data_IF_692916762990
#
_entry.id   IF_692916762990
#
_cell.length_a   1.000
_cell.length_b   1.000
_cell.length_c   1.000
_cell.angle_alpha   90.00
_cell.angle_beta   90.00
_cell.angle_gamma   90.00
#
_symmetry.space_group_name_H-M   'P 1'
#
loop_
_entity.id
_entity.type
_entity.pdbx_description
1 polymer ?
#
# COMPACT_ATOMS: atom_id res chain seq x y z
N UNK A 1 5.85 59.83 -52.64
CA UNK A 1 5.51 60.84 -53.55
C UNK A 1 5.55 60.11 -55.03
N UNK A 2 4.49 60.07 -55.43
CA UNK A 2 3.98 59.98 -56.82
C UNK A 2 4.42 58.86 -57.36
N UNK A 3 3.26 57.51 -57.63
CA UNK A 3 2.76 57.19 -58.53
C UNK A 3 2.94 57.17 -60.40
N UNK A 4 3.05 55.79 -61.06
CA UNK A 4 2.61 55.38 -61.85
C UNK A 4 2.34 53.90 -62.60
N UNK A 5 1.17 53.62 -62.57
CA UNK A 5 0.87 52.44 -64.07
C UNK A 5 0.82 53.24 -65.26
N UNK A 6 0.01 52.24 -66.10
CA UNK A 6 0.01 51.36 -66.06
C UNK A 6 0.43 50.91 -67.91
N UNK A 7 -0.09 49.42 -68.61
CA UNK A 7 -1.01 49.41 -69.63
C UNK A 7 -0.79 47.99 -70.12
N UNK A 8 -1.95 47.70 -70.80
CA UNK A 8 -2.25 46.34 -71.27
C UNK A 8 -2.02 46.68 -72.52
N UNK A 9 -1.40 45.06 -73.51
CA UNK A 9 -2.73 44.12 -74.42
C UNK A 9 -2.00 43.42 -75.13
N UNK A 10 -2.79 42.93 -75.42
CA UNK A 10 -2.62 41.56 -76.73
C UNK A 10 -1.98 40.63 -76.83
N UNK A 11 -2.87 39.55 -77.20
CA UNK A 11 -3.14 37.88 -77.51
C UNK A 11 -2.10 37.95 -78.80
N UNK A 12 -1.65 36.99 -78.74
CA UNK A 12 -1.84 35.55 -80.22
C UNK A 12 -1.33 34.43 -80.02
N UNK A 13 -2.11 33.66 -80.58
CA UNK A 13 -1.89 32.28 -80.11
C UNK A 13 -1.03 31.34 -81.47
N UNK A 14 -0.13 30.99 -80.87
CA UNK A 14 0.41 29.71 -82.09
C UNK A 14 0.75 28.46 -81.19
N UNK A 15 0.03 27.25 -81.52
CA UNK A 15 0.12 26.08 -81.64
C UNK A 15 1.34 25.30 -82.07
N UNK A 16 2.12 24.37 -81.39
CA UNK A 16 3.20 23.50 -81.90
C UNK A 16 3.37 22.14 -81.02
N UNK A 17 4.09 20.96 -81.09
CA UNK A 17 3.77 19.73 -80.91
C UNK A 17 5.32 19.51 -79.85
N UNK A 18 4.61 18.95 -78.59
CA UNK A 18 5.48 18.29 -78.44
C UNK A 18 7.18 17.50 -78.90
N UNK A 19 8.00 17.94 -77.38
CA UNK A 19 9.23 16.99 -77.26
C UNK A 19 9.57 17.39 -75.76
N UNK A 20 9.12 15.72 -75.17
CA UNK A 20 9.77 16.00 -73.72
C UNK A 20 11.00 15.77 -73.33
N UNK A 21 11.83 16.24 -72.67
CA UNK A 21 12.74 16.26 -72.41
C UNK A 21 12.58 15.42 -70.55
N UNK A 22 13.44 14.74 -70.54
CA UNK A 22 13.38 13.64 -69.09
C UNK A 22 14.09 14.62 -67.88
N UNK A 23 13.15 15.14 -66.96
CA UNK A 23 12.99 15.49 -65.47
C UNK A 23 13.51 14.24 -64.59
N UNK A 24 14.88 14.64 -64.00
CA UNK A 24 14.76 14.08 -62.73
C UNK A 24 13.60 14.73 -61.93
N UNK A 25 13.27 13.99 -61.35
CA UNK A 25 12.20 14.47 -59.68
C UNK A 25 13.42 14.45 -58.74
N UNK A 26 13.38 15.32 -58.09
CA UNK A 26 13.73 15.81 -56.62
C UNK A 26 13.00 14.32 -55.90
N UNK A 27 13.89 13.51 -55.41
CA UNK A 27 12.42 12.22 -54.25
C UNK A 27 12.28 13.36 -53.46
N UNK A 28 10.67 13.62 -53.50
CA UNK A 28 10.07 14.15 -52.29
C UNK A 28 10.20 13.01 -51.29
N UNK A 29 11.04 13.64 -50.16
CA UNK A 29 11.08 13.19 -48.70
C UNK A 29 9.73 13.40 -48.57
N UNK A 30 9.08 12.04 -48.34
CA UNK A 30 7.52 12.24 -47.74
C UNK A 30 7.96 12.53 -46.08
N UNK A 31 8.07 13.53 -45.91
CA UNK A 31 7.42 13.96 -44.38
C UNK A 31 6.35 13.06 -43.76
N UNK A 32 6.67 11.98 -43.32
CA UNK A 32 6.25 10.89 -42.18
C UNK A 32 5.47 12.40 -41.45
N UNK A 33 4.47 12.49 -41.37
CA UNK A 33 3.52 13.32 -39.85
C UNK A 33 4.58 13.02 -39.15
N UNK A 34 5.28 13.26 -38.26
CA UNK A 34 5.96 13.03 -36.67
C UNK A 34 4.79 12.87 -36.38
N UNK A 35 4.50 11.48 -35.99
CA UNK A 35 3.42 11.04 -34.69
C UNK A 35 4.37 11.69 -33.98
N UNK A 36 3.31 13.14 -33.36
CA UNK A 36 3.12 13.68 -31.91
C UNK A 36 2.86 12.53 -31.08
N UNK A 37 4.33 12.12 -30.10
CA UNK A 37 4.49 10.62 -29.26
C UNK A 37 3.91 11.49 -28.27
N UNK A 38 2.31 10.47 -28.28
CA UNK A 38 1.41 11.22 -27.06
C UNK A 38 2.47 10.87 -25.68
N UNK A 39 2.34 11.86 -25.23
CA UNK A 39 3.18 11.16 -23.46
C UNK A 39 2.88 9.86 -23.55
N UNK A 40 3.75 9.13 -23.22
CA UNK A 40 3.28 7.54 -23.09
C UNK A 40 2.38 7.00 -22.40
N UNK A 41 1.09 6.72 -22.15
CA UNK A 41 0.01 6.64 -21.24
C UNK A 41 0.03 4.96 -20.58
N UNK A 42 0.77 5.05 -19.45
CA UNK A 42 0.14 3.41 -19.11
C UNK A 42 -1.45 3.18 -19.26
N UNK A 43 -2.00 2.35 -19.46
CA UNK A 43 -3.28 2.23 -19.98
C UNK A 43 -3.51 1.06 -19.12
N UNK A 44 -4.64 0.28 -19.08
CA UNK A 44 -5.05 -0.35 -18.22
C UNK A 44 -4.73 -1.61 -18.81
N UNK A 45 -5.04 -1.90 -19.70
CA UNK A 45 -4.57 -2.73 -20.94
C UNK A 45 -2.81 -3.61 -20.43
N UNK A 46 -1.88 -2.55 -20.72
CA UNK A 46 -0.46 -2.34 -20.59
C UNK A 46 -0.62 -3.05 -18.88
N UNK A 47 -1.15 -2.66 -18.32
CA UNK A 47 -0.95 -2.81 -16.72
C UNK A 47 -1.52 -4.42 -16.23
N UNK A 48 -2.60 -4.95 -16.88
CA UNK A 48 -2.65 -5.93 -17.25
C UNK A 48 -2.12 -7.41 -17.92
N UNK A 49 -1.52 -6.44 -18.87
CA UNK A 49 -0.34 -7.54 -19.48
C UNK A 49 1.51 -7.52 -18.75
N UNK A 50 1.44 -6.28 -18.27
CA UNK A 50 2.71 -6.04 -17.70
C UNK A 50 3.23 -7.69 -16.67
N UNK A 51 4.01 -8.20 -16.99
CA UNK A 51 5.37 -9.30 -16.99
C UNK A 51 6.89 -8.79 -16.62
N UNK A 52 7.38 -9.26 -15.63
CA UNK A 52 8.46 -9.35 -15.61
C UNK A 52 9.44 -9.87 -16.18
N UNK A 53 10.47 -9.08 -16.20
CA UNK A 53 11.82 -9.46 -17.69
C UNK A 53 12.84 -9.67 -16.73
N UNK A 54 13.55 -9.60 -15.58
CA UNK A 54 14.10 -9.36 -15.03
C UNK A 54 14.61 -8.01 -14.35
N UNK A 55 15.85 -7.62 -13.86
CA UNK A 55 16.00 -6.48 -13.53
C UNK A 55 15.35 -6.16 -12.37
N UNK A 56 15.61 -4.41 -11.86
CA UNK A 56 15.01 -3.58 -11.01
C UNK A 56 13.93 -3.07 -11.24
N UNK A 57 12.67 -2.49 -10.96
CA UNK A 57 11.27 -1.92 -11.39
C UNK A 57 12.18 -0.52 -12.68
N UNK A 58 11.19 -0.51 -13.85
CA UNK A 58 11.97 0.38 -14.57
C UNK A 58 12.10 1.53 -14.01
N UNK A 59 13.06 2.42 -14.14
CA UNK A 59 13.24 4.05 -13.93
C UNK A 59 12.08 4.83 -14.75
N UNK A 60 11.28 5.61 -14.22
CA UNK A 60 10.26 6.24 -14.52
C UNK A 60 9.17 5.90 -14.06
N UNK A 61 7.98 6.54 -14.94
CA UNK A 61 6.31 5.56 -14.82
C UNK A 61 6.24 4.86 -15.82
N UNK A 62 5.78 3.39 -15.50
CA UNK A 62 5.66 2.33 -15.90
C UNK A 62 4.15 1.47 -15.85
N UNK A 63 3.95 0.77 -16.52
CA UNK A 63 2.83 -0.10 -16.56
C UNK A 63 3.02 -1.63 -15.55
N UNK A 64 4.47 -2.18 -15.67
CA UNK A 64 4.79 -2.78 -14.58
C UNK A 64 4.87 -2.70 -12.88
N UNK A 65 5.58 -1.17 -12.97
CA UNK A 65 5.92 -0.57 -12.08
C UNK A 65 4.17 -0.52 -11.20
N UNK A 66 3.02 0.07 -12.03
CA UNK A 66 1.38 0.26 -11.32
C UNK A 66 0.82 -1.13 -10.76
N UNK A 67 1.23 -2.24 -12.15
CA UNK A 67 1.24 -3.77 -11.58
C UNK A 67 1.61 -3.88 -10.11
N UNK A 68 2.94 -3.74 -9.92
CA UNK A 68 3.44 -4.46 -8.47
C UNK A 68 3.19 -3.59 -7.40
N UNK A 69 2.78 -2.12 -7.39
CA UNK A 69 2.16 -1.08 -6.16
C UNK A 69 0.68 -1.88 -6.06
N UNK A 70 0.16 -2.17 -7.48
CA UNK A 70 -1.85 -2.89 -7.01
C UNK A 70 -1.21 -4.28 -6.32
N UNK A 71 -0.30 -5.15 -6.20
CA UNK A 71 0.17 -6.22 -6.45
C UNK A 71 0.27 -6.60 -4.09
N UNK A 72 1.24 -5.35 -4.09
CA UNK A 72 1.10 -5.19 -3.00
C UNK A 72 0.47 -4.68 -2.00
N UNK A 73 -0.60 -3.55 -2.77
CA UNK A 73 -1.66 -3.70 -1.89
C UNK A 73 -2.48 -4.41 -1.47
N UNK A 74 -3.24 -5.25 -2.93
CA UNK A 74 -3.69 -6.79 -2.57
C UNK A 74 -2.95 -7.76 -1.67
N UNK A 75 -1.69 -7.56 -1.43
CA UNK A 75 -1.00 -8.33 -0.20
C UNK A 75 -1.40 -8.00 1.06
N UNK A 76 -1.98 -6.68 1.40
CA UNK A 76 -1.82 -6.02 2.63
C UNK A 76 -0.59 -5.31 2.96
N UNK A 77 -0.03 -5.12 1.96
CA UNK A 77 1.50 -3.84 2.29
C UNK A 77 1.14 -2.60 1.15
N UNK A 78 0.27 -1.58 1.37
CA UNK A 78 0.23 -0.47 0.72
C UNK A 78 1.31 -0.10 0.39
N UNK A 79 0.82 0.25 -0.57
CA UNK A 79 2.36 1.00 -1.47
C UNK A 79 1.74 2.29 -1.56
N UNK A 80 0.90 3.01 -0.74
CA UNK A 80 0.27 4.22 -0.85
C UNK A 80 -0.45 4.46 -2.06
N UNK A 81 0.06 5.61 -2.78
CA UNK A 81 -0.69 5.91 -4.08
C UNK A 81 -0.29 5.05 -5.42
N UNK A 82 -1.03 4.27 -5.81
CA UNK A 82 -0.71 3.93 -7.53
C UNK A 82 -0.16 5.22 -8.24
N UNK A 83 0.80 5.38 -8.79
CA UNK A 83 1.26 6.58 -9.44
C UNK A 83 2.08 5.37 -10.60
N UNK A 84 2.46 4.42 -10.46
CA UNK A 84 3.30 3.83 -11.69
C UNK A 84 4.53 4.22 -11.79
N UNK A 85 5.11 5.18 -10.47
CA UNK A 85 6.69 5.29 -10.68
C UNK A 85 7.66 4.42 -9.66
N UNK A 86 8.95 4.08 -9.82
CA UNK A 86 9.86 3.81 -8.81
C UNK A 86 10.24 4.66 -8.18
N UNK A 87 9.32 4.95 -6.91
CA UNK A 87 9.72 6.02 -5.63
C UNK A 87 10.02 5.23 -4.79
N UNK A 88 10.80 6.16 -3.46
CA UNK A 88 10.85 5.87 -2.36
C UNK A 88 9.99 4.73 -1.82
N UNK A 89 8.43 5.21 -2.14
CA UNK A 89 7.10 4.40 -1.34
C UNK A 89 7.18 3.34 -1.66
N UNK A 90 7.48 2.91 -3.30
CA UNK A 90 7.28 1.63 -3.61
C UNK A 90 8.50 0.71 -3.50
N UNK A 91 10.10 1.41 -3.71
CA UNK A 91 11.14 0.31 -2.37
C UNK A 91 10.98 -0.21 -1.12
N UNK A 92 10.05 1.06 -0.15
CA UNK A 92 9.82 0.52 1.26
C UNK A 92 8.47 -0.49 1.24
N UNK A 93 7.79 0.04 0.05
CA UNK A 93 6.85 -0.90 0.37
C UNK A 93 7.46 -3.30 -0.46
N UNK A 94 8.42 -2.61 -1.17
CA UNK A 94 9.26 -4.16 -1.64
C UNK A 94 9.82 -4.32 -0.56
N UNK A 95 10.70 -3.67 -0.05
CA UNK A 95 10.87 -4.31 1.66
C UNK A 95 10.22 -4.66 2.55
N UNK A 96 9.18 -4.14 2.68
CA UNK A 96 8.23 -4.74 3.93
C UNK A 96 7.73 -5.95 3.09
N UNK A 97 7.51 -6.29 2.25
CA UNK A 97 6.77 -7.22 1.36
C UNK A 97 7.98 -8.46 1.53
N UNK A 98 9.53 -8.02 1.05
CA UNK A 98 10.35 -9.27 1.25
C UNK A 98 10.70 -9.70 2.70
N UNK A 99 10.56 -8.59 3.88
CA UNK A 99 10.54 -9.18 5.01
C UNK A 99 9.57 -10.29 5.56
N UNK A 100 8.66 -9.53 5.22
CA UNK A 100 6.68 -10.86 5.57
C UNK A 100 6.91 -12.17 4.96
N UNK A 101 8.04 -12.59 3.00
CA UNK A 101 8.38 -13.35 2.55
C UNK A 101 9.34 -14.27 3.10
N UNK A 102 10.09 -13.40 4.26
CA UNK A 102 11.39 -14.22 4.36
C UNK A 102 12.34 -14.35 3.13
N UNK A 103 12.40 -13.33 2.78
CA UNK A 103 13.71 -12.85 1.43
C UNK A 103 14.73 -12.14 2.10
N UNK A 104 15.58 -11.58 0.89
CA UNK A 104 16.72 -10.40 1.18
C UNK A 104 16.13 -9.24 1.52
N UNK A 105 16.06 -8.60 2.20
CA UNK A 105 15.41 -7.30 2.44
C UNK A 105 16.40 -6.31 1.70
N UNK A 106 16.52 -6.36 0.26
CA UNK A 106 16.86 -4.93 -0.24
C UNK A 106 16.51 -4.11 -1.28
N UNK A 107 15.13 -3.96 -1.46
CA UNK A 107 14.15 -3.12 -2.21
C UNK A 107 13.93 -2.85 -3.60
N UNK A 108 14.53 -4.45 -3.71
CA UNK A 108 14.65 -4.51 -5.08
C UNK A 108 14.18 -5.41 -5.77
N UNK A 109 12.75 -5.14 -6.88
CA UNK A 109 11.91 -6.26 -7.41
C UNK A 109 13.21 -6.92 -8.11
N UNK A 110 12.82 -8.40 -7.87
CA UNK A 110 13.34 -9.80 -8.38
C UNK A 110 12.49 -10.50 -8.37
N UNK A 111 12.71 -11.64 -9.25
CA UNK A 111 11.97 -12.96 -9.57
C UNK A 111 11.64 -13.42 -8.17
N UNK A 112 11.89 -13.51 -7.21
CA UNK A 112 11.71 -14.32 -6.08
C UNK A 112 10.35 -13.33 -5.31
N UNK A 113 10.33 -11.91 -5.81
CA UNK A 113 9.30 -10.79 -5.32
C UNK A 113 8.23 -10.97 -6.21
N UNK A 114 8.38 -11.59 -7.43
CA UNK A 114 7.48 -11.17 -8.65
C UNK A 114 6.94 -12.41 -8.62
N UNK A 115 7.29 -13.71 -8.18
CA UNK A 115 6.73 -15.32 -8.29
C UNK A 115 5.85 -15.04 -7.17
N UNK A 116 6.40 -14.51 -5.87
CA UNK A 116 5.10 -14.32 -4.64
C UNK A 116 4.53 -13.46 -5.03
N UNK A 117 4.32 -12.05 -5.59
CA UNK A 117 3.20 -11.18 -5.84
C UNK A 117 2.01 -12.06 -7.00
N UNK A 118 2.47 -12.68 -7.93
CA UNK A 118 1.89 -13.64 -8.39
C UNK A 118 0.29 -14.19 -7.60
N UNK A 119 0.03 -14.92 -6.57
CA UNK A 119 -0.44 -14.90 -5.64
C UNK A 119 -1.79 -14.19 -5.42
N UNK A 120 -1.53 -12.75 -5.50
CA UNK A 120 -2.34 -11.78 -5.42
C UNK A 120 -2.73 -11.00 -7.01
N UNK A 121 -2.68 -11.84 -8.44
CA UNK A 121 -3.07 -11.06 -9.48
C UNK A 121 -4.13 -12.49 -9.76
N UNK A 122 -4.94 -13.28 -9.07
CA UNK A 122 -5.96 -13.88 -9.60
C UNK A 122 -7.37 -13.16 -10.19
N UNK A 123 -7.17 -11.91 -9.67
CA UNK A 123 -8.01 -11.12 -10.16
C UNK A 123 -7.89 -9.95 -11.01
N UNK A 124 -8.51 -9.31 -12.26
CA UNK A 124 -7.99 -7.96 -12.82
C UNK A 124 -7.12 -7.38 -11.86
N UNK A 125 -5.72 -6.50 -12.11
CA UNK A 125 -5.69 -5.39 -11.28
C UNK A 125 -6.26 -4.00 -11.68
N UNK A 126 -7.03 -3.89 -12.78
CA UNK A 126 -7.79 -2.81 -13.16
C UNK A 126 -8.94 -2.97 -13.62
N UNK A 127 -9.82 -2.29 -13.61
CA UNK A 127 -10.99 -2.54 -13.92
C UNK A 127 -12.06 -1.02 -14.42
N UNK A 128 -13.15 -1.16 -15.23
CA UNK A 128 -14.13 -0.30 -15.07
C UNK A 128 -14.96 0.45 -14.48
N UNK A 129 -14.99 1.71 -14.43
CA UNK A 129 -16.06 2.77 -13.23
C UNK A 129 -16.52 3.44 -14.53
N UNK A 130 -18.45 3.31 -13.93
CA UNK A 130 -19.59 4.33 -14.02
C UNK A 130 -19.51 5.69 -13.58
N UNK A 131 -18.77 6.73 -13.36
CA UNK A 131 -19.10 7.96 -12.53
C UNK A 131 -20.75 7.91 -12.22
N UNK A 132 -21.08 7.93 -11.10
CA UNK A 132 -22.46 8.25 -10.50
C UNK A 132 -22.33 9.62 -10.00
N UNK A 133 -23.86 10.05 -9.90
CA UNK A 133 -24.27 11.20 -9.64
C UNK A 133 -23.56 11.56 -8.12
N UNK A 134 -23.71 11.03 -6.95
CA UNK A 134 -22.96 10.67 -5.78
C UNK A 134 -21.90 11.03 -6.04
N UNK A 135 -20.53 10.44 -7.09
CA UNK A 135 -19.60 10.87 -7.10
C UNK A 135 -19.27 12.48 -7.51
N UNK A 136 -20.49 13.34 -7.89
CA UNK A 136 -20.10 14.29 -8.23
C UNK A 136 -21.27 15.22 -6.48
N UNK A 137 -21.16 14.60 -5.45
CA UNK A 137 -22.11 15.14 -4.60
C UNK A 137 -20.77 15.42 -3.25
N UNK A 138 -20.73 16.61 -2.48
CA UNK A 138 -20.24 16.63 -1.31
C UNK A 138 -18.75 17.76 -1.74
N UNK A 139 -18.59 17.82 -3.06
CA UNK A 139 -17.57 18.30 -3.14
C UNK A 139 -17.18 20.06 -3.00
N UNK A 140 -16.37 20.46 -2.69
CA UNK A 140 -15.99 21.93 -2.23
C UNK A 140 -14.97 22.84 -3.71
N UNK A 141 -15.04 23.67 -3.45
CA UNK A 141 -14.74 24.64 -4.69
C UNK A 141 -13.22 24.83 -4.08
N UNK A 142 -12.62 24.81 -3.44
CA UNK A 142 -11.34 24.47 -2.57
C UNK A 142 -10.99 24.55 -1.13
N UNK A 143 -9.96 24.29 -0.51
CA UNK A 143 -9.41 24.04 0.73
C UNK A 143 -8.62 25.27 0.58
N UNK A 144 -8.82 26.10 1.59
CA UNK A 144 -8.24 27.29 2.05
C UNK A 144 -7.10 26.78 3.16
N UNK A 145 -5.81 27.23 3.37
CA UNK A 145 -4.55 27.04 3.99
C UNK A 145 -4.89 27.76 5.00
N UNK A 146 -6.00 28.58 5.39
CA UNK A 146 -5.92 29.83 6.88
C UNK A 146 -7.27 28.90 8.09
N UNK A 147 -6.88 28.24 9.31
CA UNK A 147 -7.57 27.68 10.09
C UNK A 147 -8.97 28.51 10.37
N UNK A 148 -8.92 29.83 9.99
CA UNK A 148 -10.46 30.72 10.54
C UNK A 148 -10.98 30.35 9.46
N UNK A 149 -10.67 30.50 8.06
CA UNK A 149 -11.50 30.35 6.94
C UNK A 149 -11.95 28.69 6.72
N UNK A 150 -10.90 27.86 7.09
CA UNK A 150 -11.50 26.12 7.37
C UNK A 150 -12.72 25.68 8.08
N UNK A 151 -12.67 26.55 9.31
CA UNK A 151 -13.82 26.59 10.48
C UNK A 151 -15.23 27.04 10.06
N UNK A 152 -14.76 27.94 8.58
CA UNK A 152 -16.43 28.67 8.59
C UNK A 152 -16.88 27.63 7.46
N UNK A 153 -16.00 26.86 6.71
CA UNK A 153 -16.76 25.26 5.76
C UNK A 153 -17.82 24.98 6.14
N UNK A 154 -18.59 24.64 5.24
CA UNK A 154 -19.33 23.00 5.78
C UNK A 154 -18.79 21.83 6.36
N UNK A 155 -17.61 21.46 5.09
CA UNK A 155 -17.13 20.67 5.42
C UNK A 155 -15.43 20.67 4.85
N UNK A 156 -14.82 19.87 5.19
CA UNK A 156 -13.50 19.51 4.42
C UNK A 156 -13.41 18.56 3.28
N UNK A 157 -14.56 18.96 2.53
CA UNK A 157 -14.85 17.40 1.66
C UNK A 157 -13.13 17.53 0.29
N UNK A 158 -14.14 16.60 -0.73
CA UNK A 158 -13.12 16.11 -1.82
C UNK A 158 -13.38 17.66 -2.57
N UNK A 159 -12.33 18.39 -3.82
CA UNK A 159 -12.30 19.62 -4.14
C UNK A 159 -12.49 19.54 -5.91
N UNK A 160 -12.96 17.86 -6.40
CA UNK A 160 -12.74 16.98 -7.40
C UNK A 160 -13.36 15.62 -7.90
N UNK A 161 -13.80 15.14 -8.49
CA UNK A 161 -14.65 13.60 -8.84
C UNK A 161 -13.31 13.14 -8.71
N UNK A 162 -12.30 13.71 -9.40
CA UNK A 162 -11.10 13.12 -9.64
C UNK A 162 -10.74 12.43 -8.69
N UNK A 163 -10.52 13.36 -7.51
CA UNK A 163 -9.89 13.29 -6.26
C UNK A 163 -10.34 12.02 -5.99
N UNK A 164 -11.79 12.54 -5.39
CA UNK A 164 -12.56 11.78 -4.60
C UNK A 164 -12.90 9.95 -5.36
N UNK A 165 -12.48 10.16 -6.53
CA UNK A 165 -12.04 8.73 -7.17
C UNK A 165 -10.55 8.01 -7.05
N UNK A 166 -9.64 9.08 -6.59
CA UNK A 166 -8.75 8.93 -6.49
C UNK A 166 -8.35 7.87 -5.50
N UNK A 167 -8.91 8.61 -4.11
CA UNK A 167 -9.13 8.03 -3.14
C UNK A 167 -9.77 6.10 -2.94
N UNK A 168 -10.68 6.33 -3.62
CA UNK A 168 -11.52 5.46 -3.74
C UNK A 168 -10.72 3.87 -3.85
N UNK A 169 -10.24 4.23 -5.28
CA UNK A 169 -9.44 3.15 -5.92
C UNK A 169 -7.58 3.01 -5.56
N UNK A 170 -7.25 4.32 -5.11
CA UNK A 170 -5.84 4.21 -3.89
C UNK A 170 -5.08 4.95 -5.08
N UNK A 171 -5.33 5.50 -5.95
CA UNK A 171 -4.41 5.96 -6.82
C UNK A 171 -3.68 7.69 -7.15
N UNK A 172 -3.07 7.98 -7.44
CA UNK A 172 -2.82 9.55 -8.17
C UNK A 172 -3.78 10.20 -8.87
N UNK A 173 -4.00 10.92 -8.56
CA UNK A 173 -5.12 11.56 -9.06
C UNK A 173 -4.61 12.15 -10.72
N UNK A 174 -3.46 12.39 -10.70
CA UNK A 174 -2.57 12.31 -12.21
C UNK A 174 -2.61 11.44 -13.44
N UNK A 175 -2.47 10.58 -12.14
CA UNK A 175 -2.54 9.15 -12.63
C UNK A 175 -3.69 8.28 -13.03
N UNK A 176 -4.64 8.91 -12.55
CA UNK A 176 -5.89 8.27 -13.09
C UNK A 176 -6.65 9.35 -13.58
N UNK A 177 -6.31 10.44 -14.40
CA UNK A 177 -6.26 11.41 -15.51
C UNK A 177 -5.91 10.66 -16.72
N UNK A 178 -4.14 10.60 -16.46
CA UNK A 178 -3.24 10.25 -17.25
C UNK A 178 -3.90 8.24 -18.09
N UNK A 179 -4.30 7.80 -17.31
CA UNK A 179 -4.95 6.45 -17.58
C UNK A 179 -5.96 6.61 -18.24
N UNK A 180 -6.78 7.61 -18.67
CA UNK A 180 -8.11 8.08 -19.32
C UNK A 180 -8.10 9.09 -20.15
N UNK A 181 -7.18 8.97 -21.14
CA UNK A 181 -6.76 9.68 -21.76
C UNK A 181 -8.40 10.79 -22.77
N UNK A 182 -8.09 11.93 -22.59
CA UNK A 182 -9.51 12.50 -23.18
C UNK A 182 -11.06 12.05 -22.67
N UNK A 183 -11.21 11.74 -21.53
CA UNK A 183 -12.18 11.47 -20.60
C UNK A 183 -12.73 12.61 -19.95
N UNK A 184 -13.57 13.31 -19.99
CA UNK A 184 -14.09 14.27 -19.09
C UNK A 184 -14.75 13.34 -17.42
N UNK A 185 -14.62 13.83 -15.96
CA UNK A 185 -14.78 13.14 -15.10
C UNK A 185 -15.83 13.96 -14.92
N UNK A 186 -17.21 13.33 -15.36
CA UNK A 186 -18.64 13.58 -15.05
C UNK A 186 -19.61 12.91 -15.12
N UNK A 187 -20.61 12.29 -14.06
CA UNK A 187 -21.45 11.79 -14.23
C UNK A 187 -22.12 11.19 -15.59
N UNK A 188 -21.83 9.85 -15.55
CA UNK A 188 -22.50 8.90 -16.30
C UNK A 188 -21.16 8.47 -17.68
N UNK A 189 -20.15 9.11 -17.44
CA UNK A 189 -18.60 9.17 -18.08
C UNK A 189 -18.15 7.50 -17.24
N UNK A 190 -17.54 7.00 -18.58
CA UNK A 190 -16.94 5.47 -18.28
C UNK A 190 -15.50 5.40 -17.81
N UNK A 191 -14.70 5.34 -16.95
CA UNK A 191 -13.05 5.06 -16.57
C UNK A 191 -12.83 4.20 -16.42
N UNK A 192 -10.98 4.21 -16.59
CA UNK A 192 -10.44 2.76 -16.16
C UNK A 192 -10.17 3.33 -15.00
N UNK A 193 -9.86 2.63 -13.81
CA UNK A 193 -9.04 2.87 -12.67
C UNK A 193 -8.44 1.19 -11.90
N UNK A 194 -7.50 1.12 -10.92
CA UNK A 194 -6.71 0.61 -10.26
C UNK A 194 -8.29 -0.03 -9.38
N UNK A 195 -8.40 -1.46 -9.29
CA UNK A 195 -8.84 -2.45 -8.40
C UNK A 195 -8.13 -3.06 -7.41
N UNK A 196 -8.10 -1.88 -6.35
CA UNK A 196 -7.68 -2.02 -4.72
C UNK A 196 -7.97 -3.83 -3.98
N UNK A 197 -6.89 -3.88 -3.02
CA UNK A 197 -7.73 -4.82 -2.18
C UNK A 197 -9.01 -4.54 -1.64
N UNK A 198 -9.80 -5.78 -0.79
CA UNK A 198 -10.62 -5.16 0.00
C UNK A 198 -10.29 -5.39 0.94
N UNK A 199 -10.98 -4.20 2.08
CA UNK A 199 -10.30 -4.36 3.83
C UNK A 199 -10.12 -5.13 4.09
N UNK A 200 -9.06 -5.02 4.88
CA UNK A 200 -8.31 -6.54 5.91
C UNK A 200 -9.25 -5.99 7.20
N UNK A 201 -10.24 -7.65 7.74
CA UNK A 201 -10.66 -7.84 8.60
C UNK A 201 -9.90 -8.55 9.31
N UNK A 202 -9.21 -8.17 10.51
CA UNK A 202 -8.47 -8.68 11.24
C UNK A 202 -8.75 -7.87 12.60
N UNK A 203 -7.98 -8.28 13.64
CA UNK A 203 -7.62 -7.68 14.88
C UNK A 203 -6.28 -7.62 15.21
N UNK A 204 -5.71 -6.25 15.70
CA UNK A 204 -4.51 -5.62 15.48
C UNK A 204 -4.59 -5.42 16.95
N UNK A 205 -3.22 -6.54 17.36
CA UNK A 205 -2.72 -5.78 18.95
C UNK A 205 -1.48 -5.05 18.90
N UNK A 206 -0.76 -5.06 18.19
CA UNK A 206 0.44 -4.81 18.01
C UNK A 206 0.66 -3.75 16.67
N UNK A 207 1.12 -2.48 16.92
CA UNK A 207 1.50 -1.48 15.83
C UNK A 207 2.83 -1.46 16.17
N UNK A 208 3.66 -1.67 15.43
CA UNK A 208 5.20 -0.88 15.38
C UNK A 208 5.11 0.40 14.35
N UNK A 209 5.82 1.40 14.40
CA UNK A 209 6.75 2.71 13.71
C UNK A 209 7.44 3.00 13.84
N UNK A 210 8.25 2.15 12.68
CA UNK A 210 9.84 2.51 11.83
C UNK A 210 10.29 4.09 11.29
N UNK A 211 10.43 4.92 11.83
CA UNK A 211 11.04 6.25 11.50
C UNK A 211 11.90 6.07 10.10
N UNK A 212 12.49 4.93 10.00
CA UNK A 212 13.82 4.81 9.20
C UNK A 212 13.77 4.29 8.14
N UNK A 213 12.13 2.95 7.48
CA UNK A 213 11.73 2.94 6.47
C UNK A 213 10.59 3.89 6.28
N UNK A 214 10.14 4.65 7.45
CA UNK A 214 8.52 5.75 7.38
C UNK A 214 7.65 4.31 6.66
N UNK A 215 7.55 3.82 7.72
CA UNK A 215 6.35 2.25 8.02
C UNK A 215 5.29 2.21 9.00
N UNK A 216 4.23 1.66 9.15
CA UNK A 216 3.54 1.63 10.03
C UNK A 216 3.52 -0.16 9.84
N UNK A 217 4.07 -0.81 10.60
CA UNK A 217 2.97 -2.40 10.71
C UNK A 217 2.68 -2.57 11.72
N UNK A 218 1.64 -3.21 11.35
CA UNK A 218 0.45 -4.28 12.08
C UNK A 218 0.52 -5.33 12.44
N UNK A 219 0.56 -5.96 13.51
CA UNK A 219 0.40 -7.24 13.59
C UNK A 219 -0.85 -7.85 14.88
N UNK A 220 -1.04 -9.07 14.13
CA UNK A 220 -2.09 -9.89 15.57
C UNK A 220 -1.40 -10.26 16.48
N UNK A 221 -2.69 -11.04 16.96
CA UNK A 221 -1.78 -11.46 18.63
C UNK A 221 -0.92 -12.46 18.69
N UNK A 222 -0.71 -13.46 17.41
CA UNK A 222 -0.25 -14.40 17.31
C UNK A 222 1.52 -13.54 16.76
N UNK A 223 1.76 -12.34 16.82
CA UNK A 223 2.75 -11.62 15.80
C UNK A 223 2.60 -12.21 14.16
N UNK A 224 1.92 -11.99 13.60
CA UNK A 224 1.74 -12.09 12.86
C UNK A 224 1.09 -11.16 11.75
N UNK A 225 2.73 -10.26 10.58
CA UNK A 225 2.28 -9.06 10.23
C UNK A 225 0.63 -9.14 8.95
N UNK A 226 0.11 -8.70 9.81
CA UNK A 226 -1.68 -8.49 9.35
C UNK A 226 -1.80 -7.76 8.12
N UNK A 227 -1.27 -6.48 8.37
CA UNK A 227 -0.61 -5.25 7.04
C UNK A 227 0.48 -4.19 7.80
N UNK A 228 0.67 -3.67 6.09
CA UNK A 228 1.80 -2.62 6.79
C UNK A 228 1.91 -1.30 5.56
N UNK A 229 1.99 -0.16 6.11
CA UNK A 229 1.68 0.92 5.53
C UNK A 229 2.60 2.24 4.87
N UNK A 230 2.93 3.05 3.85
CA UNK A 230 3.77 3.79 4.09
C UNK A 230 3.41 5.28 4.64
N UNK A 231 4.14 5.63 5.80
CA UNK A 231 4.24 6.66 6.73
C UNK A 231 4.55 7.74 7.17
N UNK A 232 4.12 9.25 6.73
CA UNK A 232 5.17 10.08 7.44
C UNK A 232 5.27 10.22 8.58
N UNK A 233 6.35 10.21 9.09
CA UNK A 233 6.33 10.09 10.75
C UNK A 233 7.38 11.43 11.14
N UNK A 234 7.52 12.02 12.28
CA UNK A 234 7.79 12.84 12.57
C UNK A 234 9.57 12.83 12.68
N UNK A 235 9.90 14.42 12.10
CA UNK A 235 11.43 14.55 11.99
C UNK A 235 12.52 15.08 13.11
N UNK A 236 13.60 14.39 12.88
CA UNK A 236 14.09 14.88 14.20
C UNK A 236 14.13 16.10 14.55
N UNK A 237 13.43 17.75 13.98
CA UNK A 237 12.84 18.39 14.79
C UNK A 237 12.03 18.99 15.29
N UNK A 238 11.09 17.69 14.94
CA UNK A 238 9.67 17.33 15.20
C UNK A 238 9.44 16.39 15.56
N UNK A 239 10.08 16.01 16.56
CA UNK A 239 10.18 14.03 17.08
C UNK A 239 8.97 13.54 17.59
N UNK A 240 8.69 12.35 16.71
CA UNK A 240 7.48 11.50 17.26
C UNK A 240 7.60 10.60 18.23
N UNK A 241 7.06 10.25 19.47
CA UNK A 241 7.12 10.16 20.45
C UNK A 241 8.10 9.30 20.76
N UNK A 242 8.52 8.42 21.76
CA UNK A 242 9.58 7.57 21.96
C UNK A 242 8.87 6.63 23.01
N UNK A 243 9.56 5.16 22.13
CA UNK A 243 8.68 3.68 23.25
C UNK A 243 7.36 3.11 22.69
N UNK A 244 6.43 2.52 23.98
CA UNK A 244 5.24 2.03 23.82
C UNK A 244 4.08 2.99 24.57
N UNK A 245 2.94 2.69 23.64
CA UNK A 245 1.87 3.68 24.01
C UNK A 245 0.48 2.71 23.68
N UNK A 246 -0.48 3.41 24.29
CA UNK A 246 -2.36 2.60 23.51
C UNK A 246 -2.58 2.92 23.00
N UNK A 247 -3.48 2.70 21.61
CA UNK A 247 -4.38 3.27 21.23
C UNK A 247 -5.83 3.79 22.14
N UNK A 248 -5.96 4.72 22.70
CA UNK A 248 -6.95 5.11 23.49
C UNK A 248 -8.42 5.71 23.16
N UNK A 249 -8.62 6.02 21.80
CA UNK A 249 -9.41 6.00 21.06
C UNK A 249 -9.55 6.15 19.77
N UNK A 250 -10.84 5.54 18.58
CA UNK A 250 -10.59 6.28 17.79
C UNK A 250 -12.28 6.58 16.84
N UNK A 251 -11.61 8.23 16.45
CA UNK A 251 -12.64 8.93 15.78
C UNK A 251 -12.77 8.64 14.30
N UNK A 252 -13.30 8.53 13.70
CA UNK A 252 -14.14 8.39 12.39
C UNK A 252 -14.80 9.98 11.67
N UNK A 253 -14.18 10.21 10.85
CA UNK A 253 -14.35 11.57 9.89
C UNK A 253 -14.50 12.46 11.34
N UNK A 254 -13.29 12.96 11.86
CA UNK A 254 -13.34 13.82 13.04
C UNK A 254 -13.54 15.27 12.54
N UNK A 255 -14.17 15.99 13.36
CA UNK A 255 -13.84 17.43 13.75
C UNK A 255 -12.21 17.74 13.89
N UNK A 256 -11.13 19.02 13.54
CA UNK A 256 -10.41 19.05 14.19
C UNK A 256 -10.19 20.23 15.22
N UNK A 257 -9.88 20.46 16.28
CA UNK A 257 -9.93 21.38 17.07
C UNK A 257 -8.64 22.26 16.92
N UNK A 258 -8.61 23.60 16.23
CA UNK A 258 -7.18 23.98 16.27
C UNK A 258 -7.01 24.89 17.23
N UNK A 259 -6.50 25.39 18.44
CA UNK A 259 -5.97 25.77 19.70
C UNK A 259 -4.65 26.84 19.75
N UNK A 260 -4.53 28.14 19.33
CA UNK A 260 -3.72 28.49 19.57
C UNK A 260 -2.59 28.63 20.39
N UNK A 261 -3.59 28.32 21.24
CA UNK A 261 -2.60 28.31 23.12
C UNK A 261 -1.82 27.06 23.33
N UNK A 262 -2.18 26.29 22.47
CA UNK A 262 -1.63 24.59 22.59
C UNK A 262 -0.89 24.15 21.21
N UNK A 263 -1.10 24.26 20.01
CA UNK A 263 -1.05 23.52 18.80
C UNK A 263 0.35 24.87 18.67
N UNK A 264 -0.08 25.98 18.00
CA UNK A 264 0.91 27.25 17.04
C UNK A 264 0.00 28.16 16.88
N UNK A 265 0.43 29.27 17.11
CA UNK A 265 -0.44 29.81 16.01
C UNK A 265 -0.01 30.28 14.66
N UNK A 266 -1.10 30.23 13.72
CA UNK A 266 -1.05 30.35 12.37
C UNK A 266 -1.64 31.72 12.03
N UNK A 267 -0.60 32.94 11.28
CA UNK A 267 -1.58 34.28 11.18
C UNK A 267 -1.97 34.55 12.77
N UNK A 268 -2.97 35.25 12.30
CA UNK A 268 -3.98 36.10 13.40
C UNK A 268 -4.56 34.94 14.26
N UNK A 269 -4.59 33.77 14.06
CA UNK A 269 -5.79 33.26 14.40
C UNK A 269 -5.41 33.13 16.15
N UNK A 270 -6.04 33.55 17.11
CA UNK A 270 -5.54 33.73 18.58
C UNK A 270 -6.79 33.15 19.40
N UNK A 271 -7.58 32.34 18.78
CA UNK A 271 -8.75 31.61 19.36
C UNK A 271 -8.97 30.47 19.00
N UNK A 272 -9.36 30.01 19.87
CA UNK A 272 -9.73 28.11 19.47
C UNK A 272 -11.37 28.09 18.16
N UNK A 273 -10.63 27.32 17.01
CA UNK A 273 -11.17 27.04 16.05
C UNK A 273 -11.89 25.24 16.23
N UNK A 274 -13.23 25.45 15.52
CA UNK A 274 -13.41 23.82 15.26
C UNK A 274 -13.20 23.93 13.72
N UNK A 275 -12.44 23.11 12.90
CA UNK A 275 -12.68 22.88 11.90
C UNK A 275 -13.63 21.79 11.27
N UNK A 276 -14.65 21.62 10.35
CA UNK A 276 -15.25 20.55 10.34
C UNK A 276 -14.61 19.08 9.63
N UNK A 277 -15.05 18.22 9.63
CA UNK A 277 -14.55 17.43 9.52
C UNK A 277 -14.45 16.89 8.13
N UNK A 278 -13.93 16.06 7.24
CA UNK A 278 -13.50 15.55 5.65
C UNK A 278 -12.12 15.15 5.16
N UNK A 279 -12.15 14.46 4.13
CA UNK A 279 -10.90 13.94 3.47
C UNK A 279 -9.78 14.85 3.39
N UNK A 280 -10.21 16.26 3.05
CA UNK A 280 -8.99 17.68 3.33
C UNK A 280 -8.75 18.17 4.53
N UNK A 281 -9.57 17.49 5.58
CA UNK A 281 -9.18 18.33 6.91
C UNK A 281 -7.71 17.84 7.47
N UNK A 282 -7.41 18.69 8.47
CA UNK A 282 -5.83 18.59 8.91
C UNK A 282 -5.24 16.98 9.67
N UNK A 283 -6.27 16.34 9.97
CA UNK A 283 -5.90 14.81 10.48
C UNK A 283 -6.62 13.96 9.06
N UNK A 284 -7.35 14.43 8.11
CA UNK A 284 -7.75 13.59 7.16
C UNK A 284 -9.43 12.71 7.98
N UNK A 285 -9.88 11.44 7.25
CA UNK A 285 -10.74 10.70 7.92
C UNK A 285 -10.55 10.59 8.93
N UNK A 286 -9.60 10.03 9.36
CA UNK A 286 -9.58 8.98 10.45
C UNK A 286 -8.71 9.90 11.77
N UNK A 287 -8.53 9.36 13.24
CA UNK A 287 -8.01 9.67 14.22
C UNK A 287 -7.95 8.56 14.84
N UNK A 288 -6.58 8.16 15.21
CA UNK A 288 -6.35 6.94 16.23
C UNK A 288 -5.34 7.38 17.27
N UNK A 289 -6.20 7.56 18.82
CA UNK A 289 -6.19 8.89 19.41
C UNK A 289 -4.52 7.77 20.06
N UNK A 290 -3.56 8.28 20.64
CA UNK A 290 -2.75 7.59 21.43
C UNK A 290 -2.80 7.90 23.22
N UNK A 291 -2.07 7.13 24.01
CA UNK A 291 -2.06 7.15 25.33
C UNK A 291 -0.99 8.43 25.73
N UNK A 292 -0.40 8.58 24.79
CA UNK A 292 0.82 10.06 24.65
C UNK A 292 -0.35 11.11 24.40
N UNK A 293 -0.10 11.86 25.26
CA UNK A 293 -1.15 13.00 24.93
C UNK A 293 -0.85 13.66 23.77
N UNK A 294 -1.66 14.10 22.79
CA UNK A 294 -1.28 14.84 21.38
C UNK A 294 -1.05 13.82 20.39
N UNK A 295 -0.31 12.89 20.11
CA UNK A 295 0.08 12.35 19.55
C UNK A 295 -0.92 11.46 19.23
N UNK A 296 -1.32 10.77 17.53
CA UNK A 296 -2.20 9.81 16.71
C UNK A 296 -1.81 9.44 15.58
N UNK A 297 -2.00 8.17 15.13
CA UNK A 297 -2.08 7.74 13.64
C UNK A 297 -3.60 8.37 12.87
N UNK A 298 -3.00 9.07 12.06
CA UNK A 298 -4.36 9.34 11.05
C UNK A 298 -4.19 9.90 9.56
N UNK A 299 -5.41 9.96 8.17
CA UNK A 299 -5.37 9.98 7.46
C UNK A 299 -4.53 11.43 6.93
N UNK A 300 -4.68 11.95 5.52
CA UNK A 300 -4.09 13.15 4.92
C UNK A 300 -4.59 13.45 3.93
N UNK A 301 -4.79 14.66 3.96
CA UNK A 301 -5.15 15.45 2.46
C UNK A 301 -4.03 15.20 1.38
N UNK A 302 -3.07 14.37 1.53
CA UNK A 302 -2.42 14.61 0.55
C UNK A 302 -1.30 13.72 0.37
N UNK A 303 -1.84 12.75 -0.03
CA UNK A 303 -1.41 11.30 -0.10
C UNK A 303 -0.33 10.97 -0.97
N UNK A 304 -0.37 11.55 -1.89
CA UNK A 304 0.69 11.49 -2.64
C UNK A 304 2.00 12.01 -2.45
N UNK A 305 2.40 12.57 -0.85
CA UNK A 305 3.23 13.63 -0.01
C UNK A 305 3.70 12.83 0.93
N UNK A 306 3.59 11.55 1.44
CA UNK A 306 3.75 10.71 2.72
C UNK A 306 5.44 11.00 2.44
N UNK A 307 6.26 10.91 1.89
CA UNK A 307 7.57 10.49 1.55
C UNK A 307 8.44 12.17 1.45
N UNK A 308 7.48 13.02 1.03
CA UNK A 308 7.84 14.45 0.94
C UNK A 308 7.82 15.14 2.13
N UNK A 309 6.25 15.36 2.81
CA UNK A 309 6.30 15.81 4.10
C UNK A 309 7.03 15.71 4.93
N UNK A 310 6.67 16.46 5.78
CA UNK A 310 7.31 16.32 7.30
C UNK A 310 6.32 16.73 8.22
N UNK A 311 6.04 15.93 9.54
CA UNK A 311 4.88 15.68 10.47
C UNK A 311 5.36 16.25 11.56
N UNK A 312 4.69 17.12 12.38
CA UNK A 312 4.88 17.37 13.58
C UNK A 312 4.70 16.89 15.01
N UNK A 313 5.35 15.39 14.50
CA UNK A 313 5.11 14.70 15.27
C UNK A 313 4.40 13.66 15.27
N UNK A 314 3.02 13.87 14.83
CA UNK A 314 2.25 12.78 14.24
C UNK A 314 2.22 11.53 13.50
N UNK A 315 1.73 10.27 13.24
CA UNK A 315 1.80 9.62 12.23
C UNK A 315 1.04 9.48 11.17
N UNK A 316 0.82 10.01 9.72
CA UNK A 316 0.32 10.27 8.82
C UNK A 316 -0.14 9.50 8.19
N UNK A 317 -1.13 8.86 7.34
CA UNK A 317 -1.52 7.57 6.47
C UNK A 317 -1.93 7.78 5.73
N UNK A 318 -2.34 7.27 4.11
CA UNK A 318 -3.54 7.77 3.68
C UNK A 318 -4.56 7.36 4.17
N UNK A 319 -5.59 8.26 3.63
CA UNK A 319 -7.21 8.03 4.42
C UNK A 319 -8.02 6.52 4.38
N UNK A 320 -7.58 5.97 3.44
CA UNK A 320 -8.20 4.66 3.07
C UNK A 320 -7.03 3.67 4.13
N UNK A 321 -5.85 3.83 4.48
CA UNK A 321 -5.03 3.04 5.39
C UNK A 321 -5.18 3.37 6.82
N UNK A 322 -5.37 4.42 6.97
CA UNK A 322 -6.13 4.81 8.53
C UNK A 322 -7.10 4.46 8.59
N UNK A 323 -8.13 4.32 8.19
CA UNK A 323 -9.50 3.68 8.03
C UNK A 323 -9.46 2.54 8.10
N UNK A 324 -8.62 1.32 7.54
CA UNK A 324 -8.51 -0.07 7.46
C UNK A 324 -8.10 0.01 8.83
N UNK A 325 -6.89 0.68 9.38
CA UNK A 325 -6.17 0.37 10.15
C UNK A 325 -7.42 0.79 11.42
N UNK A 326 -8.20 1.84 11.64
CA UNK A 326 -8.93 2.12 12.49
C UNK A 326 -10.41 1.11 13.00
N UNK A 327 -10.38 0.31 11.79
CA UNK A 327 -11.36 -0.72 11.86
C UNK A 327 -10.51 -2.14 12.67
N UNK A 328 -9.51 -2.36 12.42
CA UNK A 328 -8.31 -3.45 12.96
C UNK A 328 -8.00 -3.36 14.63
N UNK A 329 -7.62 -2.06 15.48
CA UNK A 329 -7.26 -1.37 16.29
C UNK A 329 -8.19 -1.90 17.40
N UNK A 330 -8.01 -2.01 18.71
CA UNK A 330 -8.96 -2.51 19.93
C UNK A 330 -8.41 -1.19 20.84
N UNK A 331 -9.28 -0.19 21.16
CA UNK A 331 -8.92 1.09 22.74
C UNK A 331 -8.77 -0.03 23.58
N UNK A 332 -7.68 0.56 24.17
CA UNK A 332 -7.09 0.13 25.49
C UNK A 332 -6.69 -1.45 25.58
N UNK A 333 -6.28 -1.87 23.98
CA UNK A 333 -5.79 -3.09 23.96
C UNK A 333 -4.72 -2.96 23.40
N UNK A 334 -4.68 -2.20 21.94
CA UNK A 334 -3.68 -2.23 20.76
C UNK A 334 -2.61 -1.36 21.48
N UNK A 335 -1.36 -1.99 21.39
CA UNK A 335 -0.12 -1.47 21.28
C UNK A 335 0.39 -0.70 20.53
N UNK A 336 0.92 0.75 20.64
CA UNK A 336 2.14 1.24 19.21
C UNK A 336 3.55 1.36 19.88
N UNK A 337 4.18 0.78 18.94
CA UNK A 337 5.68 0.95 19.40
C UNK A 337 6.56 1.64 18.41
N UNK A 338 7.30 2.95 18.83
CA UNK A 338 7.94 4.13 17.98
C UNK A 338 9.33 3.23 18.32
N UNK A 339 9.65 3.06 16.99
CA UNK A 339 11.24 2.44 17.33
C UNK A 339 12.46 3.31 17.42
N UNK A 340 13.16 3.24 18.23
CA UNK A 340 14.46 3.91 18.48
C UNK A 340 15.38 3.64 17.00
N UNK A 341 16.17 4.90 17.00
CA UNK A 341 16.74 4.95 15.35
C UNK A 341 17.77 4.42 15.76
N UNK A 342 17.86 3.71 14.63
CA UNK A 342 19.23 2.46 14.45
C UNK A 342 18.05 0.81 14.26
N UNK A 343 16.78 0.59 15.05
CA UNK A 343 16.06 -0.48 15.17
C UNK A 343 15.55 -0.58 13.94
N UNK A 344 15.35 -1.26 13.49
CA UNK A 344 14.51 -2.23 12.36
C UNK A 344 13.28 -3.12 12.75
N UNK A 345 12.50 -3.06 11.99
CA UNK A 345 11.15 -3.54 12.29
C UNK A 345 11.72 -5.27 12.34
N UNK A 346 12.51 -5.60 11.49
CA UNK A 346 13.09 -7.25 11.44
C UNK A 346 13.89 -7.66 13.12
N UNK A 347 14.37 -6.11 13.72
CA UNK A 347 15.26 -6.36 14.95
C UNK A 347 14.00 -6.83 16.06
N UNK A 348 12.88 -6.13 15.95
CA UNK A 348 11.74 -6.64 17.09
C UNK A 348 10.82 -7.45 16.84
N UNK A 349 11.15 -8.32 15.79
CA UNK A 349 9.46 -9.27 15.69
C UNK A 349 10.04 -10.29 15.44
N UNK A 350 11.95 -10.48 14.98
CA UNK A 350 12.60 -11.24 14.83
C UNK A 350 12.58 -11.95 13.32
N UNK A 351 13.68 -11.84 13.11
CA UNK A 351 13.69 -11.99 11.21
C UNK A 351 13.01 -13.23 10.77
N UNK A 352 11.88 -13.32 9.88
CA UNK A 352 11.02 -14.10 9.43
C UNK A 352 12.55 -15.16 9.15
N UNK A 353 12.77 -16.88 9.89
CA UNK A 353 13.99 -18.01 9.71
C UNK A 353 13.71 -17.88 8.12
N UNK A 354 14.79 -18.20 7.15
CA UNK A 354 14.53 -17.97 5.66
C UNK A 354 13.42 -19.51 5.74
N UNK A 355 12.60 -19.51 4.99
CA UNK A 355 11.47 -20.54 4.70
C UNK A 355 11.95 -21.21 3.59
N UNK A 356 12.68 -22.54 3.76
CA UNK A 356 13.64 -23.24 2.49
C UNK A 356 12.08 -23.38 1.24
N UNK A 357 12.60 -23.13 0.15
CA UNK A 357 11.82 -23.35 -1.03
C UNK A 357 11.22 -24.30 -1.09
N UNK A 358 10.75 -25.21 0.18
CA UNK A 358 9.50 -25.98 -0.79
C UNK A 358 8.31 -26.18 -0.08
N UNK A 359 7.65 -25.41 0.57
CA UNK A 359 6.02 -25.61 1.04
C UNK A 359 5.46 -24.24 1.67
N UNK A 360 6.02 -23.17 0.41
CA UNK A 360 4.90 -21.70 0.18
C UNK A 360 3.74 -21.78 0.25
N UNK A 361 3.10 -23.21 -0.82
CA UNK A 361 1.89 -22.15 -1.29
C UNK A 361 0.58 -22.20 -0.69
N UNK A 362 0.49 -23.00 0.72
CA UNK A 362 -0.31 -23.69 1.27
C UNK A 362 -0.87 -21.96 2.63
N UNK A 363 0.46 -21.86 2.85
CA UNK A 363 0.48 -20.40 4.64
C UNK A 363 0.31 -19.53 3.97
N UNK A 364 0.16 -18.98 2.35
CA UNK A 364 0.36 -17.67 2.08
C UNK A 364 -1.08 -16.84 2.12
N UNK A 365 -2.15 -17.20 1.50
CA UNK A 365 -3.22 -17.24 1.40
C UNK A 365 -4.07 -17.61 3.23
N UNK A 366 -3.65 -17.85 4.31
CA UNK A 366 -4.50 -18.08 5.45
C UNK A 366 -4.60 -16.58 6.16
N UNK A 367 -4.50 -15.30 5.54
CA UNK A 367 -4.93 -14.13 6.11
C UNK A 367 -6.64 -13.70 5.71
N UNK A 368 -6.74 -14.59 4.70
CA UNK A 368 -8.30 -14.32 4.13
C UNK A 368 -8.91 -15.74 3.68
N UNK A 369 -10.50 -16.15 4.04
CA UNK A 369 -11.18 -17.06 4.06
C UNK A 369 -10.77 -17.62 2.43
N UNK A 370 -10.89 -18.95 2.35
CA UNK A 370 -10.72 -19.23 0.67
C UNK A 370 -11.80 -18.74 0.01
N UNK A 371 -12.37 -18.44 -1.34
CA UNK A 371 -13.56 -18.30 -1.85
C UNK A 371 -13.53 -19.70 -2.21
N UNK A 372 -14.92 -20.30 -1.80
CA UNK A 372 -15.48 -21.72 -2.43
C UNK A 372 -14.94 -21.82 -4.04
N UNK A 373 -14.48 -22.35 -4.68
CA UNK A 373 -14.82 -23.27 -6.02
C UNK A 373 -14.26 -24.52 -5.98
N UNK A 374 -14.85 -25.91 -5.28
CA UNK A 374 -13.65 -27.23 -5.65
C UNK A 374 -13.82 -27.50 -6.82
N UNK A 375 -12.97 -27.25 -8.31
CA UNK A 375 -12.92 -27.72 -9.33
C UNK A 375 -11.59 -27.83 -9.79
N UNK A 376 -10.30 -27.19 -9.56
CA UNK A 376 -9.39 -26.91 -9.87
C UNK A 376 -8.32 -27.79 -8.90
N UNK A 377 -8.31 -28.08 -7.90
CA UNK A 377 -7.27 -28.97 -6.94
C UNK A 377 -7.52 -30.70 -7.41
N UNK A 378 -8.25 -31.38 -8.27
CA UNK A 378 -8.49 -32.68 -8.21
C UNK A 378 -7.97 -33.13 -9.64
N UNK A 379 -7.27 -31.71 -10.73
CA UNK A 379 -6.48 -31.64 -11.93
C UNK A 379 -5.45 -32.38 -11.71
N UNK A 380 -4.55 -31.23 -10.97
CA UNK A 380 -2.73 -30.98 -10.65
C UNK A 380 -2.75 -32.43 -9.97
N UNK A 381 -3.20 -33.16 -8.96
CA UNK A 381 -2.97 -34.02 -8.18
C UNK A 381 -3.16 -35.71 -9.07
N UNK A 382 -3.55 -35.48 -10.56
CA UNK A 382 -4.02 -36.62 -11.38
C UNK A 382 -2.43 -36.86 -12.79
N UNK A 383 -1.61 -35.60 -12.21
CA UNK A 383 -0.90 -35.40 -13.35
C UNK A 383 0.74 -36.06 -12.94
N UNK A 384 0.60 -36.30 -11.72
CA UNK A 384 2.09 -36.18 -11.10
C UNK A 384 2.10 -37.73 -10.30
N UNK A 385 1.42 -38.64 -10.56
CA UNK A 385 1.54 -40.08 -10.30
C UNK A 385 1.52 -41.11 -11.04
N UNK A 386 2.10 -40.76 -12.74
CA UNK A 386 2.52 -41.63 -13.29
C UNK A 386 4.31 -41.40 -13.89
N UNK A 387 5.16 -41.68 -12.97
CA UNK A 387 6.41 -41.86 -14.17
C UNK A 387 7.05 -42.84 -13.29
N UNK A 388 7.43 -44.18 -13.48
CA UNK A 388 9.09 -44.70 -13.18
C UNK A 388 8.44 -45.79 -12.28
N UNK A 389 7.57 -46.82 -12.65
CA UNK A 389 8.03 -48.67 -12.14
C UNK A 389 8.93 -49.58 -13.27
N UNK A 390 9.88 -49.69 -13.43
CA UNK A 390 10.46 -50.84 -14.41
C UNK A 390 10.52 -51.17 -15.79
N UNK A 391 11.91 -51.02 -16.15
CA UNK A 391 12.05 -52.02 -17.52
C UNK A 391 13.76 -52.32 -16.75
N UNK A 392 13.95 -53.74 -17.35
CA UNK A 392 14.84 -54.34 -17.08
C UNK A 392 16.15 -54.10 -17.75
N UNK A 393 17.65 -54.62 -17.19
CA UNK A 393 18.97 -54.97 -18.48
C UNK A 393 19.47 -55.73 -17.64
N UNK A 394 19.55 -56.92 -18.40
CA UNK A 394 20.77 -57.74 -18.53
C UNK A 394 21.86 -57.36 -18.95
N UNK A 395 23.09 -57.77 -18.27
CA UNK A 395 24.68 -57.30 -18.92
C UNK A 395 25.01 -58.04 -18.48
N UNK A 396 26.36 -59.26 -19.19
CA UNK A 396 27.21 -60.17 -18.42
C UNK A 396 28.57 -59.55 -18.16
N UNK A 397 29.07 -59.51 -17.42
CA UNK A 397 30.74 -59.06 -16.60
C UNK A 397 31.86 -59.96 -17.65
N UNK A 398 33.45 -60.11 -17.80
CA UNK A 398 33.99 -59.19 -16.69
C UNK A 398 35.16 -58.74 -17.13
N UNK A 399 36.16 -57.50 -17.06
CA UNK A 399 37.60 -57.53 -17.17
C UNK A 399 37.82 -56.96 -15.56
N UNK A 400 38.90 -57.33 -14.78
CA UNK A 400 39.70 -57.37 -13.75
C UNK A 400 41.08 -56.31 -13.80
N UNK A 401 41.68 -55.62 -12.02
CA UNK A 401 42.40 -54.77 -12.08
C UNK A 401 42.25 -53.65 -11.10
N UNK A 402 43.03 -53.31 -10.17
CA UNK A 402 43.65 -53.91 -9.53
C UNK A 402 43.60 -52.71 -7.74
N UNK A 403 44.53 -53.46 -6.95
CA UNK A 403 44.58 -53.06 -5.60
C UNK A 403 45.63 -51.68 -5.43
N UNK A 404 44.99 -50.94 -4.43
CA UNK A 404 45.95 -50.68 -3.46
C UNK A 404 45.27 -50.12 -2.30
N UNK A 405 46.22 -50.70 -1.06
CA UNK A 405 45.66 -50.37 0.43
C UNK A 405 46.55 -48.99 0.81
N UNK A 406 46.91 -48.49 2.18
CA UNK A 406 45.90 -48.77 3.59
C UNK A 406 46.72 -48.06 4.40
N UNK A 407 45.81 -47.33 5.62
CA UNK A 407 46.47 -46.37 6.50
C UNK A 407 45.43 -46.25 7.81
N UNK A 408 45.47 -47.21 8.80
CA UNK A 408 44.94 -46.75 9.98
C UNK A 408 46.00 -46.09 11.06
N UNK A 409 45.63 -45.60 11.93
CA UNK A 409 46.22 -45.21 13.51
C UNK A 409 44.99 -45.03 14.18
N UNK A 410 45.16 -46.43 15.00
CA UNK A 410 44.18 -46.18 16.53
C UNK A 410 45.37 -45.94 17.65
N UNK A 411 44.45 -44.96 19.01
CA UNK A 411 44.22 -45.66 20.23
C UNK A 411 44.53 -44.62 21.49
N UNK A 412 43.89 -44.55 22.50
CA UNK A 412 43.08 -45.43 23.32
C UNK A 412 42.59 -44.25 24.41
N UNK A 413 41.25 -44.85 25.48
CA UNK A 413 41.06 -45.70 26.31
C UNK A 413 40.67 -44.79 27.33
N UNK A 414 39.70 -45.35 28.21
CA UNK A 414 39.08 -45.12 29.43
C UNK A 414 39.76 -45.05 31.01
N UNK A 415 38.96 -44.62 32.33
CA UNK A 415 37.90 -45.57 32.05
C UNK A 415 36.75 -44.62 33.26
N UNK A 416 35.68 -45.21 33.44
CA UNK A 416 34.26 -44.73 34.29
C UNK A 416 34.29 -45.37 35.83
N UNK A 417 33.55 -45.18 36.82
CA UNK A 417 32.06 -44.68 36.90
C UNK A 417 31.73 -44.27 38.27
N UNK A 418 30.73 -44.16 39.24
CA UNK A 418 29.25 -43.77 38.87
C UNK A 418 28.36 -42.58 39.88
N UNK A 419 27.15 -42.26 39.62
CA UNK A 419 26.19 -43.12 40.68
C UNK A 419 25.00 -41.87 41.08
N UNK A 420 23.94 -42.58 41.02
CA UNK A 420 22.39 -42.27 41.44
C UNK A 420 21.53 -41.96 40.93
N UNK A 421 20.40 -42.54 40.64
CA UNK A 421 18.97 -41.77 40.06
C UNK A 421 18.03 -41.33 41.40
N UNK A 422 17.05 -40.42 41.36
CA UNK A 422 15.70 -40.13 42.94
C UNK A 422 14.82 -39.94 41.66
N UNK A 423 13.65 -40.56 42.25
CA UNK A 423 12.22 -40.38 41.53
C UNK A 423 11.71 -39.15 41.94
N UNK A 424 10.21 -39.40 41.38
CA UNK A 424 10.06 -37.89 41.45
C UNK A 424 8.96 -37.71 42.95
N UNK A 425 8.85 -36.24 43.14
CA UNK A 425 8.06 -35.73 44.42
C UNK A 425 6.41 -35.13 43.85
N UNK A 426 5.91 -35.49 44.51
CA UNK A 426 4.30 -35.27 44.28
C UNK A 426 3.56 -33.96 44.41
N UNK A 427 3.27 -33.09 43.66
CA UNK A 427 2.82 -32.44 43.63
C UNK A 427 0.89 -32.10 44.15
N UNK A 428 0.89 -31.33 45.55
CA UNK A 428 -0.85 -32.05 46.28
C UNK A 428 -1.69 -30.78 45.22
N UNK A 429 -3.11 -31.17 44.68
CA UNK A 429 -4.16 -30.82 44.28
C UNK A 429 -4.61 -29.89 45.26
N UNK A 430 -5.02 -28.37 44.17
CA UNK A 430 -5.67 -27.22 44.99
C UNK A 430 -7.15 -27.41 44.48
N UNK A 431 -8.17 -27.16 45.25
CA UNK A 431 -9.51 -27.13 45.11
C UNK A 431 -10.11 -25.87 44.48
N UNK A 432 -11.24 -25.85 44.20
CA UNK A 432 -12.07 -24.90 43.44
C UNK A 432 -12.48 -23.96 44.62
N UNK A 433 -11.80 -22.51 44.05
CA UNK A 433 -12.43 -21.56 44.25
C UNK A 433 -13.66 -21.09 43.93
N UNK A 434 -14.90 -20.60 44.50
CA UNK A 434 -16.22 -20.21 44.01
C UNK A 434 -16.34 -19.22 44.81
N UNK A 435 -16.64 -18.24 43.94
CA UNK A 435 -16.85 -16.78 43.93
C UNK A 435 -18.43 -16.61 44.04
N UNK A 436 -18.42 -15.20 44.66
CA UNK A 436 -20.00 -14.58 44.59
C UNK A 436 -20.77 -14.15 43.60
N UNK A 437 -21.47 -13.80 43.45
CA UNK A 437 -22.38 -12.83 42.25
C UNK A 437 -22.10 -11.94 42.52
N UNK A 438 -21.50 -11.29 41.59
CA UNK A 438 -21.79 -9.95 40.94
C UNK A 438 -23.12 -9.34 40.01
N UNK A 439 -23.40 -8.11 40.89
CA UNK A 439 -24.88 -7.89 40.72
C UNK A 439 -24.78 -6.81 38.97
N UNK A 440 -25.70 -7.31 38.12
CA UNK A 440 -25.63 -7.30 37.20
C UNK A 440 -25.35 -5.21 36.46
N UNK A 441 -24.59 -5.48 35.78
CA UNK A 441 -24.39 -3.75 34.97
C UNK A 441 -24.78 -4.13 34.10
N UNK A 442 -25.66 -3.80 32.92
CA UNK A 442 -26.34 -4.09 31.75
C UNK A 442 -24.94 -2.81 30.89
N UNK A 443 -24.41 -3.70 30.16
CA UNK A 443 -23.36 -3.55 28.85
C UNK A 443 -24.59 -3.47 27.63
N UNK A 444 -24.37 -1.83 27.22
CA UNK A 444 -25.13 -1.57 26.18
C UNK A 444 -24.79 -2.00 25.05
N UNK A 445 -25.94 -3.19 24.46
CA UNK A 445 -25.81 -3.93 23.59
C UNK A 445 -24.84 -3.02 21.91
N UNK A 446 -23.89 -3.97 21.37
CA UNK A 446 -23.04 -3.57 20.34
C UNK A 446 -23.70 -3.40 19.52
N UNK A 447 -23.67 -2.36 18.48
CA UNK A 447 -24.22 -1.82 17.45
C UNK A 447 -24.38 -2.75 16.30
N UNK A 448 -25.21 -2.92 15.90
CA UNK A 448 -25.68 -4.38 14.46
C UNK A 448 -25.11 -3.60 13.41
N UNK A 449 -23.76 -3.75 12.86
CA UNK A 449 -23.35 -3.43 11.50
C UNK A 449 -24.33 -4.31 10.65
N UNK A 450 -24.75 -3.59 9.56
CA UNK A 450 -25.63 -4.25 8.20
C UNK A 450 -24.50 -5.14 7.70
N UNK A 451 -24.77 -6.55 6.97
CA UNK A 451 -24.06 -7.26 6.80
C UNK A 451 -24.25 -7.28 5.04
N UNK A 452 -23.66 -6.30 4.66
CA UNK A 452 -23.97 -6.00 3.25
C UNK A 452 -22.49 -6.29 2.49
N UNK A 453 -22.00 -6.79 1.36
CA UNK A 453 -20.63 -7.65 1.13
C UNK A 453 -20.27 -6.49 -0.38
N UNK A 454 -21.42 -4.93 -0.06
CA UNK A 454 -20.76 -3.97 -1.48
C UNK A 454 -20.45 -2.77 -0.72
N UNK A 455 -20.46 -2.69 0.32
CA UNK A 455 -19.94 -1.39 0.73
C UNK A 455 -18.77 -1.42 1.18
N UNK A 456 -17.82 -0.89 0.30
CA UNK A 456 -16.83 -0.34 -0.07
C UNK A 456 -16.91 1.53 0.82
N UNK A 457 -15.98 2.01 1.57
CA UNK A 457 -15.74 2.95 2.83
C UNK A 457 -17.34 4.32 2.53
N UNK A 458 -18.10 4.08 3.34
CA UNK A 458 -19.05 4.80 3.26
C UNK A 458 -18.75 6.06 3.57
N UNK A 459 -19.25 7.27 2.45
CA UNK A 459 -19.07 8.56 3.05
C UNK A 459 -19.40 9.05 3.97
N UNK A 460 -20.29 8.54 4.86
CA UNK A 460 -20.61 9.15 6.32
C UNK A 460 -21.92 8.12 6.54
N UNK A 461 -21.20 7.88 7.87
CA UNK A 461 -22.82 6.90 8.27
C UNK A 461 -23.84 7.77 9.18
N UNK A 462 -24.91 7.74 8.55
CA UNK A 462 -26.19 8.32 9.13
C UNK A 462 -26.02 8.06 10.85
N UNK A 463 -25.95 9.00 11.96
CA UNK A 463 -26.46 9.14 13.26
C UNK A 463 -25.56 8.73 13.80
N UNK A 464 -24.15 8.66 13.56
CA UNK A 464 -22.92 8.95 14.55
C UNK A 464 -22.29 10.71 15.10
N UNK A 465 -22.10 11.28 16.52
CA UNK A 465 -21.98 12.27 16.23
C UNK A 465 -20.83 12.38 15.91
N UNK A 466 -20.06 13.54 15.14
CA UNK A 466 -18.68 13.20 14.89
C UNK A 466 -17.53 13.12 16.34
N UNK A 467 -16.76 12.14 16.16
CA UNK A 467 -15.44 12.75 17.19
C UNK A 467 -15.20 13.63 17.25
N UNK A 468 -14.78 14.51 18.19
CA UNK A 468 -13.50 15.34 18.39
C UNK A 468 -12.11 15.89 18.78
N UNK A 469 -11.89 15.88 18.08
CA UNK A 469 -10.12 15.42 18.33
C UNK A 469 -9.84 16.63 18.68
N UNK A 470 -9.46 17.32 20.18
CA UNK A 470 -8.39 18.29 20.65
C UNK A 470 -6.81 17.59 21.02
N UNK A 471 -6.05 18.54 20.10
CA UNK A 471 -4.80 18.20 19.96
C UNK A 471 -3.90 19.26 21.17
N UNK A 472 -3.38 18.43 22.27
CA UNK A 472 -2.53 19.47 23.64
C UNK A 472 -1.26 19.93 22.96
N UNK A 473 -0.51 20.41 23.85
CA UNK A 473 0.22 21.02 22.62
C UNK A 473 1.42 19.99 22.92
N UNK A 474 2.28 20.67 21.80
CA UNK A 474 3.79 20.24 21.11
C UNK A 474 4.63 20.72 21.86
N UNK A 475 5.49 20.74 22.92
CA UNK A 475 6.89 21.45 23.60
C UNK A 475 7.75 22.04 21.92
N UNK A 476 7.51 23.46 22.27
CA UNK A 476 8.67 23.65 21.69
C UNK A 476 9.96 23.47 21.09
N UNK A 477 10.59 22.80 20.46
CA UNK A 477 11.71 22.37 20.67
C UNK A 477 12.81 23.54 20.07
N UNK A 478 13.37 23.99 21.03
CA UNK A 478 14.00 25.52 21.13
C UNK A 478 14.47 26.01 19.77
N UNK A 479 14.09 27.33 20.04
CA UNK A 479 14.74 28.67 18.57
C UNK A 479 16.48 28.43 19.03
N UNK A 480 17.33 28.61 17.99
CA UNK A 480 18.72 28.72 18.44
C UNK A 480 19.50 29.55 19.50
#
# INVERSE_FOLDING_TARGET
MILNRPLLSASLAFSLALLSPALLHPALAQDTPATSRALASVSATEIEQATYTGGDLPPGQSALTAKVQILLDRSGISPGVVDGWRGGMSESAIKAFQRRAGLRVNGIMDHAVWELLQAYASEPVTGQYTITEDDATGLVDNIPSDYAQKANMTSQGYTSIVEKLSERFHMDDKFLVKMNPGIDFVPGATIQMTVPAKPIRATVTRIIVDKQTRRVAAYDANGRLVADYPATVGSDATPSPHGTHTVDAVALNPTYTYNPARNFKQGENDRVLIVPPGPNGPVGTVWIDLSQPTYGIHGTATPSRLFVNQSYGCVRLTNWDAWELAHMVKSKVTTVEFLDPGVSIADVTGGAAPVAATSAPAVIAATRPPMRSPALAATIAAMTSQTNTDAATTSVAPVVAGEIAAGAVAAAVTPAVPVAVEAPITQPAVQPVVEPPLVGVSIPDEPEYPSDPDTMLPETLPGEQPGTVIMAPQPLSGTP
#
